data_IF_626376485661
#
_entry.id   IF_626376485661
#
_cell.length_a   1.000
_cell.length_b   1.000
_cell.length_c   1.000
_cell.angle_alpha   90.00
_cell.angle_beta   90.00
_cell.angle_gamma   90.00
#
_symmetry.space_group_name_H-M   'P 1'
#
loop_
_entity.id
_entity.type
_entity.pdbx_description
1 polymer ?
#
# COMPACT_ATOMS: atom_id res chain seq x y z
N UNK A 1 -34.91 28.32 -64.39
CA UNK A 1 -33.84 27.54 -63.77
C UNK A 1 -33.83 27.70 -62.65
N UNK A 2 -33.96 27.41 -61.59
CA UNK A 2 -34.09 27.87 -60.13
C UNK A 2 -32.72 27.16 -59.47
N UNK A 3 -31.59 27.37 -59.29
CA UNK A 3 -30.47 26.94 -58.50
C UNK A 3 -30.45 26.56 -57.31
N UNK A 4 -30.03 25.45 -56.63
CA UNK A 4 -30.05 24.64 -55.34
C UNK A 4 -28.67 25.58 -54.54
N UNK A 5 -29.22 25.59 -53.78
CA UNK A 5 -28.17 26.40 -52.24
C UNK A 5 -27.30 25.19 -51.94
N UNK A 6 -26.31 25.16 -51.92
CA UNK A 6 -25.05 24.33 -51.21
C UNK A 6 -25.45 24.16 -49.52
N UNK A 7 -25.41 22.73 -49.43
CA UNK A 7 -25.70 22.65 -47.78
C UNK A 7 -24.18 22.99 -47.04
N UNK A 8 -24.25 23.59 -46.30
CA UNK A 8 -23.40 23.66 -45.08
C UNK A 8 -22.48 22.69 -44.71
N UNK A 9 -21.17 22.00 -44.64
CA UNK A 9 -20.70 21.51 -44.07
C UNK A 9 -21.07 21.61 -42.02
N UNK A 10 -21.29 20.16 -41.79
CA UNK A 10 -21.28 19.69 -40.58
C UNK A 10 -20.23 20.20 -39.83
N UNK A 11 -20.68 21.02 -38.44
CA UNK A 11 -19.64 21.27 -37.53
C UNK A 11 -18.89 20.35 -36.88
N UNK A 12 -17.68 20.28 -36.94
CA UNK A 12 -16.65 19.43 -36.10
C UNK A 12 -16.89 19.39 -34.95
N UNK A 13 -17.55 18.41 -34.06
CA UNK A 13 -17.39 18.25 -32.97
C UNK A 13 -16.26 18.96 -32.32
N UNK A 14 -15.77 20.01 -30.75
CA UNK A 14 -14.71 19.72 -30.54
C UNK A 14 -14.45 18.66 -29.12
N UNK A 15 -13.36 18.36 -28.68
CA UNK A 15 -12.80 17.00 -27.97
C UNK A 15 -13.80 17.89 -26.62
N UNK A 16 -14.40 17.30 -26.07
CA UNK A 16 -14.91 17.12 -24.65
C UNK A 16 -13.08 16.99 -23.65
N UNK A 17 -13.13 18.44 -23.45
CA UNK A 17 -12.59 18.15 -22.37
C UNK A 17 -13.04 17.70 -20.81
N UNK A 18 -12.22 16.44 -20.60
CA UNK A 18 -12.45 15.97 -19.35
C UNK A 18 -12.28 16.82 -18.84
N UNK A 19 -13.40 17.28 -17.78
CA UNK A 19 -13.25 18.35 -16.73
C UNK A 19 -12.52 16.99 -15.46
N UNK A 20 -11.43 17.19 -15.27
CA UNK A 20 -10.57 16.65 -14.07
C UNK A 20 -10.95 17.02 -12.81
N UNK A 21 -12.10 16.75 -12.13
CA UNK A 21 -12.39 17.47 -10.65
C UNK A 21 -11.07 17.42 -10.04
N UNK A 22 -11.12 18.17 -9.23
CA UNK A 22 -9.96 18.37 -8.16
C UNK A 22 -10.09 17.23 -6.99
N UNK A 23 -9.19 16.13 -6.69
CA UNK A 23 -9.45 15.11 -6.14
C UNK A 23 -10.14 16.07 -4.52
N UNK A 24 -10.89 15.24 -4.17
CA UNK A 24 -11.30 15.64 -2.42
C UNK A 24 -10.40 15.56 -1.46
N UNK A 25 -9.26 14.59 -1.59
CA UNK A 25 -8.34 14.64 -1.23
C UNK A 25 -7.23 14.83 -1.99
N UNK A 26 -5.68 15.58 -0.69
CA UNK A 26 -4.60 15.72 -1.54
C UNK A 26 -3.47 15.12 -1.13
N UNK A 27 -3.73 15.19 0.18
CA UNK A 27 -2.37 14.03 0.61
C UNK A 27 -2.26 13.18 0.75
N UNK A 28 -0.95 12.15 0.29
CA UNK A 28 -1.34 10.86 0.31
C UNK A 28 -0.05 10.85 1.30
N UNK A 29 -0.19 9.82 2.28
CA UNK A 29 0.67 9.45 3.24
C UNK A 29 1.33 7.52 3.13
N UNK A 30 2.37 7.07 2.37
CA UNK A 30 3.06 6.09 2.21
C UNK A 30 3.52 5.56 3.29
N UNK A 31 3.08 4.03 3.69
CA UNK A 31 3.78 3.66 4.85
C UNK A 31 4.42 1.88 4.67
N UNK A 32 6.20 2.08 4.94
CA UNK A 32 6.55 0.70 4.21
C UNK A 32 6.51 -0.65 5.22
N UNK A 33 6.59 -1.85 4.56
CA UNK A 33 6.50 -2.89 6.02
C UNK A 33 7.99 -3.29 6.75
N UNK A 34 7.95 -4.40 6.63
CA UNK A 34 9.14 -4.70 7.45
C UNK A 34 10.24 -5.13 6.49
N UNK A 35 11.16 -5.28 6.82
CA UNK A 35 12.87 -5.47 6.08
C UNK A 35 13.33 -4.39 4.82
N UNK A 36 12.12 -3.41 4.82
CA UNK A 36 12.84 -2.19 3.68
C UNK A 36 11.98 -1.36 4.56
N UNK A 37 12.29 0.00 3.79
CA UNK A 37 12.44 1.39 3.80
C UNK A 37 11.17 2.14 3.09
N UNK A 38 11.62 2.96 3.13
CA UNK A 38 10.51 4.28 2.23
C UNK A 38 10.55 4.28 0.81
N UNK A 39 12.21 4.07 0.54
CA UNK A 39 13.33 4.55 -1.23
C UNK A 39 11.86 3.62 -1.94
N UNK A 40 11.52 1.58 -1.26
CA UNK A 40 10.94 1.42 -2.84
C UNK A 40 9.71 1.76 -2.85
N UNK A 41 8.82 3.52 -2.48
CA UNK A 41 8.06 4.02 -2.77
C UNK A 41 8.19 4.85 -3.71
N UNK A 42 9.52 5.23 -4.31
CA UNK A 42 9.89 6.03 -5.09
C UNK A 42 8.99 6.37 -6.72
N UNK A 43 9.06 4.98 -7.04
CA UNK A 43 7.84 5.27 -8.19
C UNK A 43 6.03 5.90 -8.32
N UNK A 44 6.01 5.14 -7.28
CA UNK A 44 4.35 5.56 -7.09
C UNK A 44 4.52 7.01 -6.25
N UNK A 45 5.52 7.28 -5.54
CA UNK A 45 5.58 8.71 -5.36
C UNK A 45 5.73 9.53 -6.63
N UNK A 46 6.60 9.35 -7.65
CA UNK A 46 6.29 10.24 -8.22
C UNK A 46 5.27 10.57 -9.73
N UNK A 47 4.33 8.77 -9.47
CA UNK A 47 3.52 8.92 -10.52
C UNK A 47 2.19 10.44 -9.51
N UNK A 48 2.11 10.26 -8.27
CA UNK A 48 1.01 10.80 -7.80
C UNK A 48 0.87 12.34 -7.42
N UNK A 49 2.58 12.72 -7.39
CA UNK A 49 3.25 14.07 -7.42
C UNK A 49 2.71 14.49 -8.35
N UNK A 50 3.21 13.82 -10.10
CA UNK A 50 3.01 14.38 -11.40
C UNK A 50 1.61 14.73 -11.30
N UNK A 51 0.39 14.14 -10.78
CA UNK A 51 -1.14 14.60 -10.72
C UNK A 51 -1.31 15.28 -9.74
N UNK A 52 -0.25 16.52 -8.87
CA UNK A 52 -0.30 17.13 -8.13
C UNK A 52 -0.91 16.91 -6.81
N UNK A 53 -0.79 15.29 -6.75
CA UNK A 53 -0.66 14.97 -4.90
C UNK A 53 0.31 15.23 -3.97
N UNK A 54 -0.18 16.19 -2.33
CA UNK A 54 1.09 16.04 -1.96
C UNK A 54 1.65 14.55 -0.88
N UNK A 55 2.92 14.29 -1.92
CA UNK A 55 2.81 12.53 -0.80
C UNK A 55 4.17 12.65 0.14
N UNK A 56 3.76 12.40 1.33
CA UNK A 56 5.05 12.17 1.89
C UNK A 56 5.28 10.26 2.08
N UNK A 57 6.16 10.32 2.36
CA UNK A 57 6.46 8.98 2.50
C UNK A 57 7.07 8.32 3.97
N UNK A 58 6.66 7.77 5.03
CA UNK A 58 7.05 7.79 6.61
C UNK A 58 7.99 6.67 6.57
N UNK A 59 9.16 7.15 7.34
CA UNK A 59 10.45 6.59 7.70
C UNK A 59 10.11 5.54 8.83
N UNK A 60 9.37 4.58 8.91
CA UNK A 60 9.27 3.54 10.09
C UNK A 60 10.65 3.06 10.88
N UNK A 61 10.52 3.23 12.17
CA UNK A 61 11.95 3.18 12.92
C UNK A 61 12.06 1.28 13.24
N UNK A 62 11.02 0.95 12.64
CA UNK A 62 10.46 -0.55 12.58
C UNK A 62 10.59 -1.65 13.93
N UNK A 63 10.60 -0.86 15.15
CA UNK A 63 11.24 -1.35 16.24
C UNK A 63 10.05 -1.96 16.90
N UNK A 64 9.08 -1.46 16.89
CA UNK A 64 7.26 -1.81 17.69
C UNK A 64 6.51 -1.38 17.42
N UNK A 65 5.47 -1.16 17.02
CA UNK A 65 4.21 -1.34 16.54
C UNK A 65 3.68 0.15 17.01
N UNK A 66 3.55 0.27 18.05
CA UNK A 66 3.36 1.67 19.16
C UNK A 66 4.40 3.13 18.14
N UNK A 67 5.95 2.36 18.41
CA UNK A 67 6.60 3.66 17.44
C UNK A 67 6.23 3.96 16.25
N UNK A 68 6.16 2.73 15.32
CA UNK A 68 6.00 3.11 14.54
C UNK A 68 4.40 3.74 13.71
N UNK A 69 3.62 3.72 14.85
CA UNK A 69 2.05 4.38 14.37
C UNK A 69 2.67 5.76 14.79
N UNK A 70 3.46 6.02 15.84
CA UNK A 70 3.82 7.47 16.07
C UNK A 70 4.31 8.08 15.74
N UNK A 71 5.36 7.46 14.66
CA UNK A 71 5.98 8.41 13.41
C UNK A 71 4.92 8.52 12.37
N UNK A 72 3.61 7.52 12.09
CA UNK A 72 3.16 7.64 11.07
C UNK A 72 2.14 8.98 11.68
N UNK A 73 1.99 9.11 12.79
CA UNK A 73 0.56 9.93 13.45
C UNK A 73 1.25 11.57 13.30
N UNK A 74 2.57 11.54 13.73
CA UNK A 74 3.46 12.67 13.58
C UNK A 74 3.51 13.22 12.36
N UNK A 75 3.54 12.70 11.52
CA UNK A 75 3.29 13.00 9.82
C UNK A 75 2.07 13.31 9.59
N UNK A 76 0.67 12.64 9.80
CA UNK A 76 -0.30 13.57 9.78
C UNK A 76 -0.92 14.06 10.74
N UNK A 77 -0.19 14.81 11.95
CA UNK A 77 -0.48 15.75 12.42
C UNK A 77 0.18 16.85 11.74
N UNK A 78 1.11 16.64 10.96
CA UNK A 78 1.75 18.14 9.98
C UNK A 78 0.86 18.63 8.58
N UNK A 79 0.26 17.43 8.73
CA UNK A 79 -0.67 18.25 7.09
C UNK A 79 -2.11 18.72 7.28
N UNK A 80 -1.86 19.65 6.37
CA UNK A 80 -2.74 20.40 5.89
C UNK A 80 -4.15 20.27 5.12
N UNK A 81 -5.28 19.35 6.15
CA UNK A 81 -5.85 18.48 5.29
C UNK A 81 -6.39 16.94 5.10
N UNK A 82 -7.30 16.40 4.79
CA UNK A 82 -7.27 15.12 4.92
C UNK A 82 -6.37 14.28 3.48
N UNK A 83 -6.07 13.00 4.32
CA UNK A 83 -4.88 12.53 3.64
C UNK A 83 -5.49 10.82 3.60
N UNK A 84 -5.31 9.96 2.36
CA UNK A 84 -5.23 8.88 1.93
C UNK A 84 -4.01 8.22 2.99
N UNK A 85 -3.91 7.17 3.30
CA UNK A 85 -2.98 6.38 4.21
C UNK A 85 -2.81 5.05 3.72
N UNK A 86 -1.82 4.59 3.25
CA UNK A 86 -1.31 4.28 2.71
C UNK A 86 -0.41 2.93 3.01
N UNK A 87 -0.96 1.52 3.09
CA UNK A 87 0.33 0.60 4.19
C UNK A 87 0.58 -0.45 2.67
N UNK A 88 1.77 -1.14 3.07
CA UNK A 88 2.20 -2.20 2.54
C UNK A 88 3.13 -2.99 3.83
N UNK A 89 2.55 -4.33 3.10
CA UNK A 89 2.63 -5.45 4.06
C UNK A 89 2.69 -5.44 5.54
N UNK A 90 3.84 -5.30 6.47
CA UNK A 90 3.63 -5.16 8.41
C UNK A 90 2.91 -3.07 8.01
N UNK A 91 3.43 -2.27 7.30
CA UNK A 91 2.75 -1.15 7.25
C UNK A 91 1.35 -0.84 7.06
N UNK A 92 0.60 -2.62 6.61
CA UNK A 92 -1.30 -2.27 7.02
C UNK A 92 -1.24 -2.71 8.14
N UNK A 93 -0.45 -3.44 8.73
CA UNK A 93 -0.72 -3.39 10.54
C UNK A 93 -0.80 -1.71 10.85
N UNK A 94 0.17 -0.77 10.86
CA UNK A 94 0.66 0.55 10.97
C UNK A 94 -0.51 1.20 10.84
N UNK A 95 -0.95 0.86 9.21
CA UNK A 95 -2.31 2.00 9.25
C UNK A 95 -3.17 1.95 9.60
N UNK A 96 -3.48 0.64 10.15
CA UNK A 96 -4.54 0.14 10.79
C UNK A 96 -4.67 0.33 12.03
N UNK A 97 -4.23 0.71 12.68
CA UNK A 97 -3.97 1.26 14.18
C UNK A 97 -4.30 2.99 14.16
N UNK A 98 -2.71 3.68 13.22
CA UNK A 98 -2.68 4.95 12.89
C UNK A 98 -3.72 5.43 12.12
N UNK A 99 -4.79 4.68 11.47
CA UNK A 99 -5.59 5.75 10.77
C UNK A 99 -6.81 5.92 11.18
N UNK A 100 -7.01 5.81 12.73
CA UNK A 100 -8.02 6.75 13.42
C UNK A 100 -7.89 7.70 13.57
N UNK A 101 -6.49 8.47 13.54
CA UNK A 101 -6.36 9.37 12.99
C UNK A 101 -7.57 10.44 12.11
N UNK A 102 -7.67 11.80 13.24
CA UNK A 102 -9.27 12.56 12.19
C UNK A 102 -8.46 12.60 10.78
N UNK A 103 -7.35 13.40 10.49
CA UNK A 103 -6.78 13.18 9.36
C UNK A 103 -7.13 12.55 7.80
N UNK A 104 -7.01 11.13 8.37
CA UNK A 104 -7.30 10.07 7.61
C UNK A 104 -8.69 9.96 7.38
N UNK A 105 -8.98 10.02 6.19
CA UNK A 105 -10.22 9.87 5.20
C UNK A 105 -10.33 8.55 4.65
N UNK A 106 -9.32 7.55 4.67
CA UNK A 106 -9.50 6.42 3.94
C UNK A 106 -7.93 5.27 3.95
N UNK A 107 -8.31 4.39 3.44
CA UNK A 107 -7.24 3.10 4.07
C UNK A 107 -6.99 2.82 2.42
N UNK A 108 -5.41 2.33 2.06
CA UNK A 108 -5.26 1.49 0.93
C UNK A 108 -4.19 0.76 1.38
N UNK A 109 -4.25 -0.77 1.42
CA UNK A 109 -3.66 -1.77 1.31
C UNK A 109 -3.24 -2.63 0.50
N UNK A 110 -2.25 -2.69 0.21
CA UNK A 110 -0.83 -3.07 -0.69
C UNK A 110 -0.45 -4.46 -0.29
N UNK A 111 -0.74 -5.66 -0.62
CA UNK A 111 0.00 -6.44 -0.65
C UNK A 111 0.33 -7.09 1.36
N UNK A 112 -0.73 -6.21 1.78
CA UNK A 112 -0.58 -6.00 3.64
C UNK A 112 -0.91 -6.78 4.43
N UNK A 113 -0.76 -6.68 5.64
CA UNK A 113 -1.63 -6.94 6.76
C UNK A 113 -3.05 -6.24 7.32
N UNK A 114 -3.92 -6.76 6.92
CA UNK A 114 -5.16 -5.73 7.83
C UNK A 114 -5.56 -6.11 9.30
N UNK A 115 -4.96 -6.50 10.56
CA UNK A 115 -5.29 -6.99 11.52
C UNK A 115 -6.19 -6.40 11.95
N UNK A 116 -7.46 -7.29 12.95
CA UNK A 116 -8.16 -6.76 13.56
C UNK A 116 -8.03 -6.54 15.39
N UNK A 117 -8.76 -5.95 15.95
CA UNK A 117 -8.96 -6.05 17.04
C UNK A 117 -7.96 -7.26 17.85
N UNK A 118 -7.23 -6.74 18.68
CA UNK A 118 -6.56 -7.59 19.29
C UNK A 118 -5.12 -8.77 18.54
N UNK A 119 -5.45 -8.79 17.24
CA UNK A 119 -4.32 -9.33 16.54
C UNK A 119 -3.21 -8.60 16.28
N UNK A 120 -2.25 -9.20 15.92
CA UNK A 120 -0.87 -8.44 15.11
C UNK A 120 -0.41 -9.52 14.03
N UNK A 121 0.86 -8.95 13.71
CA UNK A 121 1.11 -9.94 12.13
C UNK A 121 1.53 -11.16 12.32
N UNK A 122 2.09 -11.91 13.95
CA UNK A 122 2.28 -12.50 14.36
C UNK A 122 1.22 -13.47 14.30
N UNK A 123 0.25 -13.22 14.96
CA UNK A 123 -1.03 -14.28 15.27
C UNK A 123 -1.37 -14.05 13.90
N UNK A 124 -1.47 -13.40 12.90
CA UNK A 124 -2.26 -13.61 11.47
C UNK A 124 -1.19 -14.63 10.65
N UNK A 125 0.09 -15.01 11.33
CA UNK A 125 1.16 -15.83 9.75
C UNK A 125 1.08 -17.04 11.18
N UNK A 126 0.25 -17.37 12.18
CA UNK A 126 0.84 -18.50 12.99
C UNK A 126 0.20 -19.31 12.56
N UNK A 127 -0.93 -19.71 11.79
CA UNK A 127 -1.83 -20.73 11.02
C UNK A 127 -1.99 -20.45 9.63
N UNK A 128 -0.58 -20.60 8.83
CA UNK A 128 -1.04 -20.38 7.48
C UNK A 128 -1.80 -21.63 6.80
N UNK A 129 -2.67 -20.90 5.44
CA UNK A 129 -3.05 -22.14 4.89
C UNK A 129 -2.58 -23.35 3.96
N UNK A 130 -2.46 -24.53 3.98
CA UNK A 130 -2.16 -25.42 4.29
C UNK A 130 -1.26 -25.25 2.15
N UNK A 131 -0.09 -25.49 2.02
CA UNK A 131 0.81 -25.51 0.85
C UNK A 131 0.91 -23.93 0.68
N UNK A 132 0.72 -23.21 1.69
CA UNK A 132 1.21 -22.05 1.53
C UNK A 132 2.67 -21.57 1.55
N UNK A 133 3.36 -20.59 1.00
CA UNK A 133 4.87 -20.66 0.77
C UNK A 133 5.53 -19.83 2.24
N UNK A 134 6.05 -20.61 2.72
CA UNK A 134 6.61 -20.43 4.15
C UNK A 134 8.05 -18.88 3.77
N UNK A 135 7.68 -17.51 4.18
CA UNK A 135 8.71 -16.64 3.82
C UNK A 135 10.00 -16.85 4.88
N UNK A 136 10.60 -16.51 4.09
CA UNK A 136 12.52 -17.34 4.71
C UNK A 136 13.16 -16.36 5.55
N UNK A 137 11.87 -16.01 6.80
CA UNK A 137 12.62 -15.38 7.62
C UNK A 137 13.61 -16.12 8.98
N UNK A 138 14.72 -15.38 9.07
CA UNK A 138 15.62 -16.00 10.07
C UNK A 138 15.55 -15.70 11.25
N UNK A 139 15.59 -17.07 12.03
CA UNK A 139 15.55 -17.20 13.70
C UNK A 139 15.99 -15.58 14.47
N UNK A 140 15.58 -14.78 15.15
CA UNK A 140 15.51 -13.42 15.52
C UNK A 140 16.94 -13.81 15.94
N UNK A 141 17.83 -12.10 15.71
CA UNK A 141 19.24 -11.86 16.67
C UNK A 141 18.64 -10.67 17.27
N UNK A 142 19.12 -10.49 18.65
CA UNK A 142 19.56 -9.26 19.46
C UNK A 142 17.49 -8.61 19.68
N UNK A 143 17.13 -9.52 18.98
CA UNK A 143 15.46 -8.86 18.82
C UNK A 143 14.97 -8.50 17.52
N UNK A 144 15.88 -8.68 16.64
CA UNK A 144 15.26 -7.97 15.53
C UNK A 144 15.39 -9.67 14.39
N UNK A 145 14.53 -9.26 12.90
CA UNK A 145 13.92 -10.43 12.20
C UNK A 145 14.99 -10.15 11.14
N UNK A 146 14.98 -10.83 10.01
CA UNK A 146 15.95 -10.52 8.83
C UNK A 146 15.01 -11.79 7.58
N UNK A 147 15.57 -11.83 6.66
CA UNK A 147 14.89 -12.64 5.68
C UNK A 147 16.36 -13.11 4.93
N UNK A 148 16.46 -14.33 4.91
CA UNK A 148 17.23 -15.31 3.99
C UNK A 148 17.77 -14.09 2.73
N UNK A 149 19.10 -13.87 2.81
CA UNK A 149 19.59 -12.81 1.63
C UNK A 149 19.68 -13.82 0.25
N UNK A 150 19.87 -15.02 0.25
CA UNK A 150 19.88 -15.86 -0.68
C UNK A 150 18.65 -16.41 -1.29
N UNK A 151 17.33 -16.37 -0.53
CA UNK A 151 16.04 -15.96 -1.01
C UNK A 151 15.24 -15.19 -0.83
N UNK A 152 15.61 -13.79 -0.58
CA UNK A 152 15.02 -12.74 -0.76
C UNK A 152 14.24 -12.41 -2.11
N UNK A 153 14.88 -12.54 -3.06
CA UNK A 153 14.41 -12.36 -4.35
C UNK A 153 13.60 -13.46 -4.45
N UNK A 154 13.57 -14.58 -4.43
CA UNK A 154 12.52 -15.67 -4.70
C UNK A 154 11.22 -15.33 -4.32
N UNK A 155 11.28 -14.36 -2.75
CA UNK A 155 10.10 -14.81 -1.96
C UNK A 155 9.71 -13.31 -1.93
N UNK A 156 10.67 -12.30 -2.19
CA UNK A 156 10.16 -11.04 -1.83
C UNK A 156 9.94 -10.16 -2.91
N UNK A 157 10.36 -9.95 -4.23
CA UNK A 157 10.47 -9.43 -5.44
C UNK A 157 10.92 -10.32 -6.28
N UNK A 158 10.26 -11.08 -6.55
CA UNK A 158 10.49 -12.58 -7.57
C UNK A 158 9.96 -12.05 -9.22
N UNK A 159 9.70 -10.90 -9.42
CA UNK A 159 9.40 -9.66 -10.69
C UNK A 159 9.73 -8.59 -10.56
N UNK A 160 11.42 -8.67 -10.11
CA UNK A 160 11.45 -7.34 -10.02
C UNK A 160 13.27 -8.10 -11.10
N UNK A 161 14.10 -6.93 -11.63
CA UNK A 161 15.42 -7.15 -12.16
C UNK A 161 15.85 -7.62 -10.97
N UNK A 162 17.30 -8.53 -11.68
CA UNK A 162 17.91 -9.47 -10.32
C UNK A 162 18.73 -8.23 -9.34
N UNK A 163 19.49 -7.24 -10.31
CA UNK A 163 20.12 -6.39 -9.60
C UNK A 163 19.64 -4.94 -8.60
N UNK A 164 18.00 -5.14 -8.89
CA UNK A 164 17.04 -4.61 -7.92
C UNK A 164 16.73 -5.06 -6.64
N UNK A 165 16.68 -6.22 -7.04
CA UNK A 165 16.16 -7.31 -5.95
C UNK A 165 17.78 -7.89 -5.02
N UNK A 166 18.59 -8.12 -5.90
CA UNK A 166 19.83 -7.97 -5.14
C UNK A 166 19.73 -6.60 -3.71
N UNK A 167 20.08 -5.21 -4.16
CA UNK A 167 19.88 -4.68 -3.93
C UNK A 167 18.85 -4.54 -2.56
N UNK A 168 17.76 -4.48 -3.02
CA UNK A 168 16.61 -4.59 -1.27
C UNK A 168 17.58 -6.23 -0.60
N UNK A 169 18.03 -6.97 -1.15
CA UNK A 169 18.44 -7.97 0.28
C UNK A 169 19.79 -7.55 0.88
N UNK A 170 20.03 -6.32 0.05
CA UNK A 170 21.09 -6.25 0.71
C UNK A 170 21.14 -4.84 1.51
N UNK A 171 19.96 -4.23 1.32
CA UNK A 171 20.11 -2.71 2.22
C UNK A 171 18.79 -3.15 3.12
N UNK A 172 18.22 -4.57 3.75
CA UNK A 172 17.32 -4.88 4.46
C UNK A 172 17.14 -4.00 5.51
N UNK A 173 16.16 -3.53 6.05
CA UNK A 173 16.59 -2.70 7.28
C UNK A 173 15.68 -3.79 8.72
N UNK A 174 16.49 -3.65 9.59
CA UNK A 174 16.12 -4.79 10.75
C UNK A 174 14.51 -4.61 11.23
N UNK A 175 13.89 -5.37 11.41
CA UNK A 175 12.58 -5.72 11.61
C UNK A 175 12.41 -6.36 12.98
N UNK A 176 12.02 -5.37 14.04
CA UNK A 176 11.78 -5.61 15.27
C UNK A 176 10.79 -6.67 15.90
N UNK A 177 11.18 -7.68 16.97
CA UNK A 177 10.00 -8.77 17.38
C UNK A 177 8.92 -8.12 18.24
N UNK A 178 8.91 -7.07 18.42
CA UNK A 178 8.32 -6.28 19.24
C UNK A 178 7.14 -5.63 17.76
N UNK A 179 7.66 -5.29 16.92
CA UNK A 179 6.89 -4.48 16.03
C UNK A 179 5.99 -5.97 15.41
N UNK A 180 6.74 -7.01 14.90
CA UNK A 180 5.77 -8.44 14.44
C UNK A 180 4.77 -8.71 15.60
N UNK A 181 4.56 -7.92 16.65
CA UNK A 181 4.12 -8.94 17.94
C UNK A 181 2.91 -7.99 18.58
N UNK A 182 3.29 -6.72 17.74
CA UNK A 182 2.50 -5.67 18.45
C UNK A 182 1.05 -5.52 17.87
N UNK A 183 0.54 -5.95 18.27
CA UNK A 183 -1.67 -6.17 18.48
C UNK A 183 -2.25 -4.70 18.48
N UNK A 184 -2.89 -4.78 16.93
CA UNK A 184 -4.17 -3.77 16.73
C UNK A 184 -5.10 -3.30 17.87
N UNK A 185 -5.11 -2.45 18.38
CA UNK A 185 -6.19 -1.58 19.71
C UNK A 185 -7.54 -1.43 18.99
N UNK A 186 -7.30 -0.64 18.08
CA UNK A 186 -8.68 -0.33 17.44
C UNK A 186 -8.57 -0.07 15.57
N UNK A 187 -8.86 -1.03 15.14
CA UNK A 187 -8.63 -1.05 13.33
C UNK A 187 -9.59 -0.07 12.76
N UNK A 188 -8.97 0.90 12.03
CA UNK A 188 -9.22 2.15 11.45
C UNK A 188 -10.53 1.43 10.04
N UNK A 189 -9.83 0.34 9.55
CA UNK A 189 -10.40 -0.16 8.28
C UNK A 189 -12.52 -0.81 9.13
N UNK A 190 -12.25 -0.87 10.33
CA UNK A 190 -13.62 -1.03 10.93
C UNK A 190 -15.10 0.71 10.65
N UNK A 191 -13.90 1.82 10.36
CA UNK A 191 -14.85 2.97 10.49
C UNK A 191 -14.50 3.64 9.39
N UNK A 192 -13.24 3.57 8.41
CA UNK A 192 -12.73 4.25 7.65
C UNK A 192 -13.42 3.39 6.16
N UNK A 193 -13.46 4.47 5.22
CA UNK A 193 -13.23 3.23 3.79
C UNK A 193 -12.20 3.14 3.22
N UNK A 194 -12.04 1.35 3.05
CA UNK A 194 -11.15 0.89 2.44
C UNK A 194 -10.66 0.48 1.59
N UNK A 195 -9.62 0.34 0.40
CA UNK A 195 -9.44 -0.52 -0.71
C UNK A 195 -8.34 -1.35 -0.28
N UNK A 196 -7.61 -2.11 -1.38
CA UNK A 196 -6.69 -3.31 -1.07
C UNK A 196 -6.30 -3.55 -2.33
N UNK A 197 -5.44 -3.62 -2.78
CA UNK A 197 -4.35 -4.69 -3.90
C UNK A 197 -3.70 -5.30 -3.10
N UNK A 198 -4.53 -6.92 -3.92
CA UNK A 198 -3.80 -8.12 -3.71
C UNK A 198 -2.98 -8.56 -4.68
N UNK A 199 -1.82 -8.88 -4.47
CA UNK A 199 -0.46 -9.12 -5.31
C UNK A 199 -0.76 -10.94 -5.58
N UNK A 200 -0.87 -11.46 -6.78
CA UNK A 200 -1.47 -12.62 -6.67
C UNK A 200 -0.19 -13.50 -6.74
N UNK A 201 1.00 -13.27 -7.03
CA UNK A 201 1.93 -14.02 -7.35
C UNK A 201 3.26 -13.90 -6.16
N UNK A 202 2.46 -13.76 -4.60
CA UNK A 202 3.34 -12.83 -3.75
C UNK A 202 3.40 -14.38 -2.77
N UNK A 203 4.79 -14.30 -2.06
CA UNK A 203 5.17 -15.23 -1.28
C UNK A 203 5.18 -15.39 0.02
N UNK A 204 5.21 -13.58 0.30
CA UNK A 204 5.23 -13.63 1.63
C UNK A 204 4.23 -13.52 2.75
N UNK A 205 3.04 -12.98 1.68
CA UNK A 205 1.85 -13.28 2.40
C UNK A 205 0.78 -14.01 1.39
N UNK A 206 0.58 -15.22 1.32
CA UNK A 206 -0.39 -15.84 0.68
C UNK A 206 -1.39 -15.18 0.15
N UNK A 207 -1.74 -14.99 -1.53
CA UNK A 207 -2.69 -14.26 -1.72
C UNK A 207 -4.22 -14.52 -1.16
N UNK A 208 -4.51 -15.89 -0.78
CA UNK A 208 -5.55 -16.28 -1.01
C UNK A 208 -5.62 -15.68 1.40
N UNK A 209 -4.66 -15.05 2.04
CA UNK A 209 -4.66 -14.74 3.17
C UNK A 209 -5.18 -13.25 2.86
N UNK A 210 -4.38 -12.01 1.70
CA UNK A 210 -4.57 -11.34 1.61
C UNK A 210 -5.86 -10.89 0.62
N UNK A 211 -6.89 -11.67 0.17
CA UNK A 211 -8.20 -12.10 0.06
C UNK A 211 -8.83 -11.84 1.39
N UNK A 212 -8.63 -12.79 2.08
CA UNK A 212 -9.17 -12.86 3.45
C UNK A 212 -9.78 -12.01 4.10
N UNK A 213 -8.45 -11.23 4.21
CA UNK A 213 -8.05 -9.62 4.93
C UNK A 213 -8.80 -8.44 4.27
N UNK A 214 -8.81 -8.71 3.00
CA UNK A 214 -9.44 -7.61 2.51
C UNK A 214 -11.39 -7.64 1.93
N UNK A 215 -11.61 -8.83 2.47
CA UNK A 215 -13.07 -9.39 2.35
C UNK A 215 -13.72 -8.79 3.92
N UNK A 216 -12.63 -9.10 5.03
CA UNK A 216 -12.89 -8.74 6.61
C UNK A 216 -12.95 -7.28 6.59
N UNK A 217 -11.96 -6.54 5.95
CA UNK A 217 -12.31 -5.30 6.35
C UNK A 217 -13.17 -4.57 4.99
N UNK A 218 -14.29 -5.15 4.43
CA UNK A 218 -15.10 -4.66 3.65
C UNK A 218 -14.11 -3.99 2.25
N UNK A 219 -13.20 -4.08 2.55
CA UNK A 219 -12.58 -3.19 1.00
C UNK A 219 -13.03 -3.29 -0.34
N UNK A 220 -12.73 -2.47 -0.97
CA UNK A 220 -12.56 -2.39 -2.55
C UNK A 220 -11.11 -2.83 -3.12
N UNK A 221 -11.43 -4.22 -3.62
CA UNK A 221 -10.52 -4.95 -3.65
C UNK A 221 -10.61 -5.09 -5.30
N UNK A 222 -8.69 -5.10 -5.81
CA UNK A 222 -8.30 -4.97 -6.41
C UNK A 222 -6.99 -6.13 -6.80
N UNK A 223 -7.12 -6.98 -8.29
CA UNK A 223 -5.78 -7.58 -8.22
C UNK A 223 -4.55 -7.28 -8.90
N UNK A 224 -3.33 -7.24 -8.73
CA UNK A 224 -2.46 -7.02 -9.75
C UNK A 224 -1.13 -8.38 -9.18
N UNK A 225 -0.93 -8.37 -11.45
CA UNK A 225 0.15 -9.85 -11.12
C UNK A 225 1.60 -9.41 -10.53
N UNK A 226 2.21 -9.60 -9.88
CA UNK A 226 3.06 -9.96 -9.18
C UNK A 226 3.96 -10.13 -7.79
N UNK A 227 4.91 -9.81 -7.30
CA UNK A 227 5.26 -10.36 -5.82
C UNK A 227 5.03 -9.53 -4.96
N UNK A 228 5.61 -9.66 -3.80
CA UNK A 228 5.58 -8.95 -2.59
C UNK A 228 6.11 -7.70 -3.01
N UNK A 229 6.78 -7.25 -3.94
CA UNK A 229 7.35 -5.82 -3.90
C UNK A 229 6.80 -5.09 -4.94
N UNK A 230 5.00 -5.47 -5.54
CA UNK A 230 4.66 -4.99 -6.20
C UNK A 230 4.24 -3.43 -6.07
N UNK A 231 4.43 -3.00 -5.09
CA UNK A 231 4.47 -1.53 -5.40
C UNK A 231 5.72 -1.33 -6.18
N UNK A 232 6.94 -1.75 -6.07
CA UNK A 232 7.75 -1.82 -7.11
C UNK A 232 7.96 -1.82 -8.28
N UNK A 233 7.35 -3.15 -8.73
CA UNK A 233 6.68 -3.52 -9.75
C UNK A 233 5.66 -3.38 -10.97
N UNK A 234 5.25 -2.82 -9.96
CA UNK A 234 3.60 -3.00 -10.79
C UNK A 234 3.09 -1.07 -10.50
N UNK A 235 3.88 0.15 -10.18
CA UNK A 235 3.72 1.48 -9.64
C UNK A 235 2.72 1.88 -10.06
N UNK A 236 1.69 1.60 -11.45
CA UNK A 236 0.47 1.97 -12.38
C UNK A 236 0.01 1.62 -11.15
N UNK A 237 -0.18 0.45 -11.41
CA UNK A 237 -1.77 -0.41 -10.30
C UNK A 237 -2.51 0.29 -9.29
N UNK A 238 -0.68 0.32 -8.36
CA UNK A 238 -0.76 0.99 -6.79
C UNK A 238 -1.14 2.47 -7.12
N UNK A 239 -0.54 3.59 -7.96
CA UNK A 239 -0.92 4.73 -8.13
C UNK A 239 -2.67 4.40 -8.05
N UNK A 240 -2.62 3.95 -9.34
CA UNK A 240 -4.36 3.82 -9.75
C UNK A 240 -5.56 3.33 -8.49
N UNK A 241 -4.88 2.90 -8.16
CA UNK A 241 -5.71 2.28 -6.34
C UNK A 241 -5.81 3.18 -5.73
N UNK A 242 -4.95 4.14 -5.85
CA UNK A 242 -4.81 5.42 -4.31
C UNK A 242 -5.52 6.47 -5.01
N UNK A 243 -5.51 7.13 -6.44
CA UNK A 243 -6.49 7.80 -7.10
C UNK A 243 -7.73 7.54 -6.65
N UNK A 244 -8.53 6.17 -7.30
CA UNK A 244 -9.73 5.92 -7.09
C UNK A 244 -9.58 6.46 -5.30
N UNK A 245 -8.96 6.12 -4.48
CA UNK A 245 -9.40 5.54 -2.77
C UNK A 245 -9.48 7.90 -2.51
N UNK A 246 -9.24 8.32 -3.54
CA UNK A 246 -8.71 9.61 -3.00
C UNK A 246 -9.73 10.49 -3.41
N UNK A 247 -10.65 9.93 -4.61
CA UNK A 247 -11.72 10.48 -5.58
C UNK A 247 -13.01 10.06 -5.41
N UNK A 248 -12.83 9.24 -4.12
CA UNK A 248 -14.57 8.67 -4.03
C UNK A 248 -15.04 9.17 -3.31
N UNK A 249 -16.36 9.47 -3.15
CA UNK A 249 -17.27 10.77 -3.05
C UNK A 249 -18.02 9.90 -1.47
N UNK A 250 -17.33 11.00 -0.62
CA UNK A 250 -17.77 10.23 1.01
C UNK A 250 -19.54 10.36 1.26
#
# INVERSE_FOLDING_TARGET
>A
MEGDPAGAPPAALAPRERSMSTPSVRNIVLVHGGFVDGSGWQAVHRLLTADGFTVTVVQNPTLSLEGDVAATRFVLDGLDGPAVLVGHSYGGAVISEAGTHESVAALVYIAAFAPDKGESVNTLIADPPPGAPVPPILEPRDGFLFLDRAKFAASFAADLPAADAAFLADSQVPWGVDALAGAVTEPAWRHKPSSYLVATEDRMIPPAAQRAMATRAGAVTTEAIGSHAVYVSQPGAVADLIRQAASAER
#
